data_IF_104377319094
#
_entry.id   IF_104377319094
#
_cell.length_a   1.000
_cell.length_b   1.000
_cell.length_c   1.000
_cell.angle_alpha   90.00
_cell.angle_beta   90.00
_cell.angle_gamma   90.00
#
_symmetry.space_group_name_H-M   'P 1'
#
loop_
_entity.id
_entity.type
_entity.pdbx_description
1 polymer ?
#
# COMPACT_ATOMS: atom_id res chain seq x y z
N UNK A 1 15.70 -9.72 29.48
CA UNK A 1 15.04 -8.23 29.69
C UNK A 1 15.12 -7.73 28.16
N UNK A 2 14.17 -6.69 27.62
CA UNK A 2 14.24 -6.05 26.32
C UNK A 2 15.15 -4.51 26.73
N UNK A 3 16.30 -4.66 26.10
CA UNK A 3 17.02 -3.29 26.22
C UNK A 3 16.16 -2.02 25.46
N UNK A 4 15.60 -1.29 25.94
CA UNK A 4 15.23 0.22 24.75
C UNK A 4 16.43 0.46 24.00
N UNK A 5 17.70 0.39 24.49
CA UNK A 5 18.56 0.70 23.24
C UNK A 5 18.55 -0.16 22.06
N UNK A 6 18.10 -1.36 22.32
CA UNK A 6 18.15 -2.28 20.67
C UNK A 6 16.56 -1.65 19.67
N UNK A 7 15.62 -0.99 20.42
CA UNK A 7 14.49 -0.22 19.59
C UNK A 7 14.44 1.20 19.46
N UNK A 8 15.67 1.38 19.42
CA UNK A 8 16.21 2.97 19.28
C UNK A 8 17.19 3.32 18.66
N UNK A 9 17.05 4.21 17.12
CA UNK A 9 18.33 5.11 16.94
C UNK A 9 18.13 6.55 17.13
N UNK A 10 19.17 6.94 17.70
CA UNK A 10 19.15 8.04 18.35
C UNK A 10 20.91 9.21 18.06
N UNK A 11 20.58 9.89 17.44
CA UNK A 11 21.70 10.88 17.19
C UNK A 11 23.18 10.32 16.39
N UNK A 12 22.78 9.56 15.55
CA UNK A 12 23.69 9.11 14.68
C UNK A 12 23.84 9.29 13.61
N UNK A 13 24.98 9.88 12.92
CA UNK A 13 25.45 10.96 12.12
C UNK A 13 26.54 10.44 11.13
N UNK A 14 26.02 10.07 9.62
CA UNK A 14 26.82 9.53 8.17
C UNK A 14 26.50 8.05 8.69
N UNK A 15 25.88 7.32 9.23
CA UNK A 15 25.74 5.94 9.45
C UNK A 15 24.52 5.01 8.57
N UNK A 16 24.73 3.68 7.96
CA UNK A 16 24.30 2.84 7.75
C UNK A 16 23.72 2.04 9.10
N UNK A 17 22.13 1.71 9.01
CA UNK A 17 21.98 1.22 10.20
C UNK A 17 20.88 0.19 10.18
N UNK A 18 20.18 -0.46 10.92
CA UNK A 18 19.20 -1.28 10.60
C UNK A 18 18.92 -2.71 11.84
N UNK A 19 17.92 -3.69 11.25
CA UNK A 19 17.19 -4.32 11.81
C UNK A 19 16.52 -5.23 11.25
N UNK A 20 17.65 -6.78 11.35
CA UNK A 20 17.33 -7.80 10.45
C UNK A 20 16.11 -8.34 11.02
N UNK A 21 15.14 -9.20 10.19
CA UNK A 21 13.89 -10.36 10.47
C UNK A 21 14.05 -10.78 11.86
N UNK A 22 13.61 -10.74 12.62
CA UNK A 22 12.72 -11.39 14.02
C UNK A 22 13.44 -10.22 15.20
N UNK A 23 14.57 -9.29 14.97
CA UNK A 23 15.02 -8.14 15.76
C UNK A 23 14.03 -7.08 16.48
N UNK A 24 13.03 -7.10 15.44
CA UNK A 24 11.54 -5.79 16.00
C UNK A 24 10.61 -6.82 17.00
N UNK A 25 9.91 -7.70 15.93
CA UNK A 25 9.33 -8.60 16.60
C UNK A 25 8.24 -7.50 16.97
N UNK A 26 7.34 -6.83 16.39
CA UNK A 26 6.03 -6.24 16.94
C UNK A 26 6.15 -5.03 17.89
N UNK A 27 7.76 -4.80 17.84
CA UNK A 27 7.68 -3.86 19.27
C UNK A 27 7.61 -2.15 18.70
N UNK A 28 7.55 -1.44 19.84
CA UNK A 28 7.51 -0.17 19.54
C UNK A 28 8.98 0.14 18.62
N UNK A 29 9.49 1.13 17.99
CA UNK A 29 10.47 1.58 17.44
C UNK A 29 10.39 2.88 17.36
N UNK A 30 12.05 3.92 18.24
CA UNK A 30 12.07 5.34 18.08
C UNK A 30 13.19 5.55 17.25
N UNK A 31 13.40 6.72 15.96
CA UNK A 31 14.35 7.10 15.67
C UNK A 31 14.44 8.74 15.88
N UNK A 32 15.20 9.20 16.41
CA UNK A 32 15.47 10.36 16.37
C UNK A 32 17.53 11.07 16.41
N UNK A 33 16.89 12.36 16.07
CA UNK A 33 17.82 13.34 15.64
C UNK A 33 19.05 12.61 14.95
N UNK A 34 18.56 11.92 13.93
CA UNK A 34 19.50 11.26 13.13
C UNK A 34 19.77 12.22 11.92
N UNK A 35 21.06 12.61 10.71
CA UNK A 35 21.61 13.40 10.02
C UNK A 35 22.19 12.34 9.19
N UNK A 36 22.13 12.53 7.97
CA UNK A 36 22.51 12.02 6.77
C UNK A 36 22.83 11.03 7.32
N UNK A 37 21.64 9.60 7.04
CA UNK A 37 21.34 8.27 7.91
C UNK A 37 21.00 7.44 6.62
N UNK A 38 21.56 6.02 6.60
CA UNK A 38 20.67 5.01 5.72
C UNK A 38 20.02 3.83 6.91
N UNK A 39 18.64 3.99 7.08
CA UNK A 39 17.80 3.49 8.61
C UNK A 39 17.29 2.15 7.70
N UNK A 40 17.50 1.07 7.86
CA UNK A 40 16.48 -0.10 7.29
C UNK A 40 16.23 -1.12 8.74
N UNK A 41 14.62 -0.99 8.76
CA UNK A 41 13.74 -1.96 9.67
C UNK A 41 13.66 -2.92 8.86
N UNK A 42 13.90 -3.75 8.47
CA UNK A 42 13.58 -5.37 7.93
C UNK A 42 12.70 -6.21 8.73
N UNK A 43 11.56 -5.49 9.84
CA UNK A 43 10.78 -6.90 10.55
C UNK A 43 9.58 -5.79 10.71
N UNK A 44 8.74 -6.11 11.13
CA UNK A 44 7.33 -5.50 11.75
C UNK A 44 7.41 -5.13 12.82
N UNK A 45 6.43 -3.84 13.55
CA UNK A 45 6.56 -3.10 14.45
C UNK A 45 5.09 -2.75 14.86
N UNK A 46 5.42 -2.33 15.78
CA UNK A 46 3.60 -1.71 16.33
C UNK A 46 3.53 -0.38 16.37
N UNK A 47 4.62 0.50 16.14
CA UNK A 47 4.68 1.91 15.98
C UNK A 47 5.91 2.43 15.77
N UNK A 48 6.09 3.22 14.92
CA UNK A 48 7.30 3.69 14.96
C UNK A 48 7.05 5.67 14.85
N UNK A 49 7.98 6.76 15.48
CA UNK A 49 8.05 8.04 15.57
C UNK A 49 9.73 8.25 14.75
N UNK A 50 9.65 8.72 14.36
CA UNK A 50 10.47 9.45 13.41
C UNK A 50 10.66 11.42 13.49
N UNK A 51 11.68 11.57 14.38
CA UNK A 51 11.85 12.98 15.06
C UNK A 51 12.98 13.63 14.92
N UNK A 52 13.06 14.62 14.24
CA UNK A 52 13.93 15.64 14.37
C UNK A 52 15.51 15.20 13.34
N UNK A 53 14.88 14.00 12.30
CA UNK A 53 15.90 13.72 11.34
C UNK A 53 15.72 14.36 9.76
N UNK A 54 16.92 14.32 9.59
CA UNK A 54 17.10 15.15 8.27
C UNK A 54 18.77 14.32 7.22
N UNK A 55 18.02 14.60 5.93
CA UNK A 55 18.87 14.19 5.10
C UNK A 55 18.89 12.13 5.45
N UNK A 56 17.92 12.13 5.92
CA UNK A 56 17.59 10.51 5.62
C UNK A 56 17.06 9.53 4.75
N UNK A 57 17.87 8.28 4.39
CA UNK A 57 16.77 6.87 3.60
C UNK A 57 16.45 6.15 4.54
N UNK A 58 15.13 5.96 4.41
CA UNK A 58 14.56 5.17 5.69
C UNK A 58 13.54 4.04 4.69
N UNK A 59 13.74 2.62 5.17
CA UNK A 59 12.98 1.56 4.98
C UNK A 59 12.42 1.08 5.88
N UNK A 60 10.99 1.21 6.07
CA UNK A 60 10.27 0.37 6.87
C UNK A 60 9.30 -0.56 6.87
N UNK A 61 9.64 -2.11 7.63
CA UNK A 61 8.69 -2.56 7.78
C UNK A 61 7.39 -2.72 8.21
N UNK A 62 6.15 -3.47 8.16
CA UNK A 62 4.71 -3.62 8.27
C UNK A 62 4.52 -3.21 9.47
N UNK A 63 4.25 -1.72 9.79
CA UNK A 63 3.66 -1.05 11.43
C UNK A 63 2.30 -1.14 11.10
N UNK A 64 2.26 -1.88 12.37
CA UNK A 64 0.68 -2.33 12.52
C UNK A 64 -0.34 -1.44 12.57
N UNK A 65 0.29 -0.42 13.85
CA UNK A 65 -0.36 0.94 14.07
C UNK A 65 0.00 2.19 12.99
N UNK A 66 0.67 3.21 13.62
CA UNK A 66 0.73 4.66 13.45
C UNK A 66 2.10 4.67 12.87
N UNK A 67 3.00 5.20 12.05
CA UNK A 67 4.05 6.01 11.63
C UNK A 67 3.93 7.46 12.17
N UNK A 68 4.69 8.15 12.57
CA UNK A 68 4.58 9.35 12.90
C UNK A 68 6.41 10.37 12.67
N UNK A 69 6.15 10.63 11.52
CA UNK A 69 7.03 12.06 11.18
C UNK A 69 6.82 13.59 11.73
N UNK A 70 7.59 13.66 13.28
CA UNK A 70 7.61 15.38 13.19
C UNK A 70 9.08 15.57 12.96
N UNK A 71 9.51 16.96 12.24
CA UNK A 71 10.38 17.99 12.47
C UNK A 71 11.50 17.27 11.24
N UNK A 72 10.78 16.62 10.58
CA UNK A 72 11.84 15.51 9.38
C UNK A 72 11.94 16.68 8.84
N UNK A 73 13.48 16.76 7.94
CA UNK A 73 13.71 17.30 6.41
C UNK A 73 14.32 16.53 6.01
N UNK A 74 14.16 16.84 4.27
CA UNK A 74 14.91 15.61 2.87
C UNK A 74 15.32 14.74 2.96
N UNK A 75 14.20 13.93 3.58
CA UNK A 75 13.76 12.23 4.18
C UNK A 75 13.80 11.59 2.82
N UNK A 76 13.64 10.49 2.50
CA UNK A 76 13.41 9.82 1.52
C UNK A 76 12.77 8.19 2.47
N UNK A 77 11.87 8.16 1.46
CA UNK A 77 11.27 6.84 2.75
C UNK A 77 10.40 5.62 1.92
N UNK A 78 10.20 4.21 2.80
CA UNK A 78 9.58 3.14 1.94
C UNK A 78 9.10 2.84 3.14
N UNK A 79 7.66 3.07 3.29
CA UNK A 79 7.02 2.62 4.75
C UNK A 79 5.43 2.05 4.19
N UNK A 80 5.16 0.54 4.87
CA UNK A 80 4.18 0.41 5.43
C UNK A 80 3.92 0.60 6.36
N UNK A 81 2.11 0.92 6.50
CA UNK A 81 1.53 1.20 7.74
C UNK A 81 0.15 1.17 8.21
N UNK A 82 -0.35 1.49 8.92
CA UNK A 82 -2.12 1.65 9.68
C UNK A 82 -2.48 2.86 8.85
N UNK A 83 -1.40 3.87 10.25
CA UNK A 83 -1.90 5.22 9.92
C UNK A 83 -0.07 5.77 9.52
N UNK A 84 -0.51 7.21 8.38
CA UNK A 84 0.61 7.48 8.09
C UNK A 84 0.38 9.22 8.67
N UNK A 85 1.27 9.60 9.66
CA UNK A 85 0.58 10.95 9.61
C UNK A 85 2.97 11.30 9.72
N UNK A 86 2.41 12.57 9.61
CA UNK A 86 3.35 13.92 9.38
C UNK A 86 2.91 14.99 10.04
N UNK A 87 3.79 15.84 10.83
CA UNK A 87 3.59 17.23 11.26
C UNK A 87 5.13 18.26 11.08
N UNK A 88 5.10 19.03 10.94
CA UNK A 88 6.00 19.96 10.56
C UNK A 88 7.73 19.85 9.87
N UNK A 89 7.13 18.99 8.65
CA UNK A 89 8.22 18.15 7.94
C UNK A 89 8.53 18.89 6.81
N UNK A 90 9.40 18.88 6.01
CA UNK A 90 9.41 19.60 4.90
C UNK A 90 10.45 18.65 3.79
N UNK A 91 9.99 18.20 2.69
CA UNK A 91 10.74 17.56 1.54
C UNK A 91 10.91 15.98 1.71
N UNK A 92 10.09 15.42 1.92
CA UNK A 92 10.01 13.75 2.30
C UNK A 92 9.40 13.62 1.19
N UNK A 93 9.84 12.56 0.40
CA UNK A 93 9.63 11.50 -0.80
C UNK A 93 9.55 10.35 -0.21
N UNK A 94 8.01 9.36 -0.23
CA UNK A 94 7.57 8.82 0.49
C UNK A 94 7.31 7.51 -0.36
N UNK A 95 7.63 6.16 -1.01
CA UNK A 95 7.12 4.95 -1.36
C UNK A 95 6.01 4.57 -0.07
N UNK A 96 4.47 4.41 -0.33
CA UNK A 96 4.02 4.09 0.40
C UNK A 96 2.58 3.14 0.78
N UNK A 97 2.59 2.47 1.53
CA UNK A 97 1.08 1.52 1.30
C UNK A 97 0.82 1.80 3.03
N UNK A 98 -0.66 2.41 2.76
CA UNK A 98 -1.25 2.98 4.00
C UNK A 98 -2.72 2.48 4.39
N UNK A 99 -3.16 1.66 5.02
CA UNK A 99 -4.47 1.10 5.11
C UNK A 99 -5.61 2.22 5.14
N UNK A 100 -5.49 3.39 6.09
CA UNK A 100 -5.88 4.31 5.79
C UNK A 100 -5.57 6.05 5.07
N UNK A 101 -6.42 6.56 5.34
CA UNK A 101 -5.78 7.99 4.37
C UNK A 101 -4.65 8.68 5.16
N UNK A 102 -3.81 8.40 4.59
CA UNK A 102 -2.53 9.36 4.95
C UNK A 102 -2.63 10.60 5.33
N UNK A 103 -2.29 11.25 6.28
CA UNK A 103 -2.19 12.65 7.16
C UNK A 103 -0.70 13.52 6.88
N UNK A 104 -1.11 15.07 6.18
CA UNK A 104 0.05 15.98 7.03
C UNK A 104 -0.83 17.32 7.63
N UNK A 105 0.42 17.48 8.32
CA UNK A 105 -0.07 18.84 8.90
C UNK A 105 1.05 19.52 9.38
N UNK A 106 0.73 21.41 9.24
CA UNK A 106 2.04 21.40 9.19
C UNK A 106 3.36 21.65 7.98
N UNK A 107 3.15 20.85 6.69
CA UNK A 107 4.50 20.37 6.38
C UNK A 107 3.83 20.44 5.10
N UNK A 108 5.39 20.41 4.21
CA UNK A 108 5.90 21.29 2.66
C UNK A 108 6.31 19.97 1.66
N UNK A 109 6.13 20.70 0.33
CA UNK A 109 6.91 19.87 -0.15
C UNK A 109 6.80 18.10 -0.23
N UNK A 110 5.81 17.45 0.18
CA UNK A 110 5.76 15.78 0.45
C UNK A 110 5.36 15.70 -0.93
N UNK A 111 6.13 14.11 -1.11
CA UNK A 111 5.79 13.12 -2.46
C UNK A 111 5.83 12.06 -1.96
N UNK A 112 4.08 11.45 -2.59
CA UNK A 112 3.99 10.03 -2.67
C UNK A 112 4.13 9.32 -3.69
N UNK A 113 4.45 7.95 -3.52
CA UNK A 113 4.48 7.07 -4.75
C UNK A 113 3.87 5.47 -3.89
N UNK A 114 3.45 4.83 -4.44
CA UNK A 114 3.17 3.17 -4.02
C UNK A 114 4.08 2.60 -3.11
N UNK A 115 4.11 2.11 -2.05
CA UNK A 115 5.11 1.09 -2.31
C UNK A 115 5.74 -0.05 -2.92
N UNK A 116 7.11 -0.27 -3.04
CA UNK A 116 7.42 -0.97 -4.01
C UNK A 116 9.00 -1.99 -3.72
N UNK A 117 8.56 -3.05 -2.94
CA UNK A 117 9.57 -3.63 -2.31
C UNK A 117 9.38 -5.27 -2.00
N UNK A 118 10.31 -5.84 -1.82
CA UNK A 118 10.64 -7.07 -1.73
C UNK A 118 11.47 -7.95 -0.83
N UNK A 119 11.37 -8.58 0.27
CA UNK A 119 12.58 -9.45 0.64
C UNK A 119 11.63 -10.93 1.41
N UNK A 120 12.34 -12.23 1.65
CA UNK A 120 11.48 -12.98 1.32
C UNK A 120 10.61 -12.99 2.86
N UNK A 121 10.62 -12.29 3.66
CA UNK A 121 10.07 -12.66 5.29
C UNK A 121 9.05 -11.42 4.99
N UNK A 122 8.97 -10.75 4.20
CA UNK A 122 8.10 -9.62 4.60
C UNK A 122 6.87 -9.82 3.86
N UNK A 123 6.35 -11.05 3.30
CA UNK A 123 5.06 -11.33 3.47
C UNK A 123 4.27 -11.92 4.49
N UNK A 124 5.16 -12.53 5.53
CA UNK A 124 4.93 -13.04 6.80
C UNK A 124 4.77 -11.52 7.88
N UNK A 125 5.44 -10.29 8.07
CA UNK A 125 5.51 -9.77 8.37
C UNK A 125 4.52 -8.64 8.00
N UNK A 126 3.55 -8.51 6.78
CA UNK A 126 2.54 -8.03 6.73
C UNK A 126 1.38 -8.65 7.74
N UNK A 127 1.49 -9.85 7.36
CA UNK A 127 0.41 -10.81 7.94
C UNK A 127 0.31 -10.40 9.67
N UNK A 128 1.82 -10.52 10.34
CA UNK A 128 1.86 -10.08 11.55
C UNK A 128 1.19 -8.96 12.13
N UNK A 129 1.90 -8.24 11.16
CA UNK A 129 1.18 -6.67 11.54
C UNK A 129 -0.17 -6.71 11.48
N UNK A 130 -1.01 -7.54 11.02
CA UNK A 130 -2.22 -7.34 10.49
C UNK A 130 -2.49 -6.73 9.16
N UNK A 131 -1.42 -6.26 8.28
CA UNK A 131 -2.14 -5.50 7.30
C UNK A 131 -2.22 -6.95 6.12
N UNK A 132 -3.15 -5.88 5.32
CA UNK A 132 -3.91 -6.42 4.23
C UNK A 132 -2.85 -5.96 3.38
N UNK A 133 -2.18 -6.58 2.65
CA UNK A 133 -1.09 -6.48 0.64
C UNK A 133 -2.49 -5.58 0.27
N UNK A 134 -4.01 -5.42 -0.07
CA UNK A 134 -4.92 -5.42 -1.22
C UNK A 134 -5.55 -3.39 -0.33
N UNK A 135 -5.21 -3.06 1.12
CA UNK A 135 -5.14 -1.99 1.59
C UNK A 135 -4.51 -1.03 1.63
N UNK A 136 -4.42 -0.48 0.47
CA UNK A 136 -3.47 0.61 0.00
C UNK A 136 -3.75 2.29 -0.32
N UNK A 137 -3.82 3.02 0.39
CA UNK A 137 -4.61 4.36 -0.10
C UNK A 137 -3.60 5.30 -0.07
N UNK A 138 -2.53 5.00 -0.77
CA UNK A 138 -0.81 5.89 -0.80
C UNK A 138 -1.12 7.25 -0.97
N UNK A 139 -2.06 7.21 -2.23
CA UNK A 139 -2.31 8.95 -2.88
C UNK A 139 -3.44 9.49 -2.45
N UNK A 140 -4.48 9.43 -1.39
CA UNK A 140 -5.58 9.84 -1.03
C UNK A 140 -4.78 10.91 0.06
N UNK A 141 -4.43 11.52 -0.65
CA UNK A 141 -3.25 12.71 1.32
C UNK A 141 -4.84 13.49 1.86
N UNK A 142 -4.93 13.62 2.89
CA UNK A 142 -5.21 14.22 3.71
C UNK A 142 -4.42 15.74 4.69
N UNK A 143 -4.72 17.11 4.37
CA UNK A 143 -4.24 18.35 4.94
C UNK A 143 -4.67 19.03 5.43
N UNK A 144 -4.12 18.97 6.89
CA UNK A 144 -4.74 19.67 7.90
C UNK A 144 -4.89 21.30 7.88
N UNK A 145 -3.50 21.72 7.22
CA UNK A 145 -3.07 22.83 7.00
C UNK A 145 -3.14 23.78 5.61
N UNK A 146 -3.99 23.32 4.93
CA UNK A 146 -3.93 24.02 3.51
C UNK A 146 -3.56 25.25 3.15
N UNK A 147 -2.71 25.42 2.36
CA UNK A 147 -2.51 27.00 1.77
C UNK A 147 -3.05 27.38 0.75
N UNK A 148 -3.61 28.58 0.80
CA UNK A 148 -4.23 29.12 -0.54
C UNK A 148 -3.19 29.13 -1.92
N UNK A 149 -3.75 28.50 -2.73
CA UNK A 149 -3.06 28.59 -4.06
C UNK A 149 -1.41 27.98 -3.79
N UNK A 150 -1.30 27.39 -2.82
CA UNK A 150 0.09 26.26 -2.68
C UNK A 150 -0.69 24.63 -2.43
N UNK A 151 0.45 23.67 -2.93
CA UNK A 151 0.24 22.36 -2.94
C UNK A 151 1.48 21.87 -2.03
N UNK A 152 0.92 21.85 -0.82
CA UNK A 152 1.89 20.82 0.64
C UNK A 152 2.70 19.52 -0.48
N UNK A 153 1.65 18.92 -0.67
CA UNK A 153 1.91 17.66 -1.33
C UNK A 153 1.68 17.37 -2.74
N UNK A 154 2.69 16.40 -3.34
CA UNK A 154 2.52 15.55 -4.79
C UNK A 154 2.51 14.23 -5.12
N UNK A 155 2.12 13.86 -5.74
CA UNK A 155 2.85 12.42 -6.35
C UNK A 155 3.89 12.44 -6.75
N UNK A 156 4.84 11.17 -7.01
CA UNK A 156 6.34 10.92 -7.41
C UNK A 156 6.05 10.93 -8.38
N UNK A 157 6.85 10.71 -9.80
CA UNK A 157 6.73 10.56 -11.04
C UNK A 157 6.12 9.16 -10.65
N UNK A 158 5.88 8.82 -12.16
CA UNK A 158 5.58 7.11 -12.10
C UNK A 158 6.70 6.20 -12.78
N UNK A 159 7.77 6.74 -13.12
CA UNK A 159 9.04 6.74 -13.71
C UNK A 159 10.26 7.02 -12.56
N UNK A 160 9.43 6.94 -11.40
CA UNK A 160 10.48 7.08 -10.49
C UNK A 160 11.29 5.76 -9.86
N UNK A 161 12.28 5.73 -10.09
CA UNK A 161 13.43 4.60 -9.72
C UNK A 161 13.42 4.26 -8.39
N UNK A 162 12.65 3.41 -7.33
CA UNK A 162 12.41 3.37 -6.01
C UNK A 162 14.45 3.50 -5.27
N UNK A 163 15.23 2.63 -6.00
CA UNK A 163 16.79 2.79 -5.52
C UNK A 163 17.50 4.02 -5.70
N UNK A 164 16.86 5.09 -6.47
CA UNK A 164 17.33 6.34 -6.89
C UNK A 164 16.82 7.89 -5.42
N UNK A 165 15.84 6.69 -4.62
CA UNK A 165 15.56 7.55 -3.51
C UNK A 165 16.04 6.39 -2.11
N UNK A 166 15.53 5.62 -2.12
CA UNK A 166 16.38 4.44 -0.73
C UNK A 166 16.65 3.32 -1.46
N UNK A 167 18.35 3.79 -1.48
CA UNK A 167 19.37 2.43 -2.21
C UNK A 167 19.10 1.38 -1.09
N UNK A 168 19.54 0.67 -1.91
CA UNK A 168 19.83 -0.70 -1.47
C UNK A 168 21.10 -0.75 0.22
N UNK A 169 20.75 -1.65 1.20
CA UNK A 169 21.62 -1.29 2.10
C UNK A 169 22.75 -1.88 1.77
N UNK A 170 23.87 -0.60 2.32
CA UNK A 170 25.86 -1.16 1.94
C UNK A 170 26.84 -1.69 2.90
N UNK A 171 25.60 -1.90 3.99
CA UNK A 171 26.48 -2.96 5.49
C UNK A 171 26.35 -4.66 5.28
N UNK A 172 27.50 -5.05 5.73
CA UNK A 172 27.67 -6.40 5.50
C UNK A 172 26.64 -7.40 6.52
N UNK A 173 26.09 -7.05 7.31
CA UNK A 173 25.33 -7.48 8.31
C UNK A 173 23.63 -7.51 6.74
N UNK A 174 23.16 -6.41 7.00
CA UNK A 174 22.46 -6.27 5.81
C UNK A 174 21.81 -6.88 4.47
N UNK A 175 23.33 -6.79 3.82
CA UNK A 175 23.50 -7.66 2.81
C UNK A 175 23.10 -8.67 2.69
N UNK A 176 22.95 -9.60 3.79
CA UNK A 176 21.90 -11.28 3.75
C UNK A 176 21.10 -11.19 3.46
N UNK A 177 19.84 -9.66 3.23
CA UNK A 177 18.61 -9.92 2.99
C UNK A 177 18.55 -9.68 1.66
N UNK A 178 17.77 -10.54 1.07
CA UNK A 178 17.48 -10.82 -0.57
C UNK A 178 16.62 -9.70 -1.10
N UNK A 179 17.02 -8.43 -1.26
CA UNK A 179 15.78 -7.26 -1.90
C UNK A 179 15.80 -7.34 -3.03
N UNK A 180 14.50 -6.65 -3.20
CA UNK A 180 14.08 -6.53 -5.20
C UNK A 180 13.33 -4.91 -4.72
N UNK A 181 13.43 -4.53 -5.71
CA UNK A 181 12.96 -3.05 -5.91
C UNK A 181 11.87 -3.25 -7.39
N UNK A 182 11.79 -4.58 -7.61
CA UNK A 182 11.16 -4.41 -9.20
C UNK A 182 9.36 -4.63 -9.11
N UNK A 183 9.09 -4.16 -9.63
CA UNK A 183 7.98 -3.68 -9.32
C UNK A 183 6.67 -4.79 -9.62
N UNK A 184 7.03 -5.94 -10.67
CA UNK A 184 6.75 -6.98 -10.95
C UNK A 184 6.93 -8.26 -9.08
N UNK A 185 8.01 -7.62 -8.74
CA UNK A 185 8.37 -8.71 -7.58
C UNK A 185 7.50 -8.37 -6.06
N UNK A 186 7.16 -6.78 -6.36
CA UNK A 186 6.59 -5.83 -4.72
C UNK A 186 5.32 -6.88 -4.22
N UNK A 187 5.69 -7.06 -3.13
CA UNK A 187 4.74 -7.30 -2.08
C UNK A 187 3.18 -6.57 -2.14
N UNK A 188 3.70 -5.10 -2.48
CA UNK A 188 2.50 -4.23 -2.25
C UNK A 188 1.88 -4.78 -4.02
N UNK A 189 1.03 -5.20 -4.95
CA UNK A 189 0.44 -4.48 -5.87
C UNK A 189 0.92 -2.91 -6.33
N UNK A 190 1.57 -2.48 -7.40
CA UNK A 190 1.97 -1.57 -8.03
C UNK A 190 0.18 -0.50 -8.06
N UNK A 191 -0.44 -0.31 -7.41
CA UNK A 191 -1.38 0.47 -7.95
C UNK A 191 -1.28 2.24 -7.96
N UNK A 192 -2.66 2.81 -9.33
CA UNK A 192 -2.09 4.40 -9.89
C UNK A 192 -2.98 4.87 -8.69
N UNK A 193 -3.64 4.37 -7.65
CA UNK A 193 -4.85 5.09 -7.29
C UNK A 193 -5.30 6.33 -7.96
N UNK A 194 -4.76 7.57 -7.37
CA UNK A 194 -5.51 9.05 -8.23
C UNK A 194 -4.99 9.53 -8.93
N UNK A 195 -3.94 8.95 -9.37
CA UNK A 195 -3.08 9.24 -10.81
C UNK A 195 -4.31 9.85 -11.97
N UNK A 196 -4.01 10.20 -12.63
CA UNK A 196 -4.80 10.76 -14.14
C UNK A 196 -4.97 9.37 -14.77
N UNK A 197 -6.30 8.77 -14.73
CA UNK A 197 -6.84 7.68 -15.83
C UNK A 197 -6.56 8.15 -17.06
N UNK A 198 -6.15 7.21 -18.10
CA UNK A 198 -5.98 7.13 -19.44
C UNK A 198 -6.80 6.96 -19.90
N UNK A 199 -8.52 6.31 -19.81
CA UNK A 199 -9.67 5.84 -20.18
C UNK A 199 -10.13 6.35 -19.17
N UNK A 200 -11.80 6.62 -19.47
CA UNK A 200 -12.82 6.39 -19.16
C UNK A 200 -13.38 5.52 -18.23
N UNK A 201 -13.31 4.31 -19.22
CA UNK A 201 -13.46 2.81 -18.88
C UNK A 201 -12.69 2.49 -17.29
N UNK A 202 -13.81 1.97 -16.56
CA UNK A 202 -13.39 0.86 -15.45
C UNK A 202 -13.53 -0.23 -15.35
N UNK A 203 -13.13 -1.11 -14.54
CA UNK A 203 -13.73 -2.48 -14.62
C UNK A 203 -13.51 -3.01 -13.15
N UNK A 204 -14.64 -3.46 -12.40
CA UNK A 204 -14.13 -4.29 -11.05
C UNK A 204 -14.44 -5.60 -10.97
N UNK A 205 -13.46 -6.13 -10.54
CA UNK A 205 -13.16 -8.00 -10.21
C UNK A 205 -13.01 -7.91 -8.52
N UNK A 206 -14.26 -8.83 -8.30
CA UNK A 206 -14.47 -9.36 -6.89
C UNK A 206 -14.05 -10.55 -6.69
N UNK A 207 -13.20 -10.87 -6.35
CA UNK A 207 -12.29 -12.52 -5.64
C UNK A 207 -13.29 -12.42 -4.08
N UNK A 208 -13.96 -13.56 -3.90
CA UNK A 208 -14.27 -14.49 -2.64
C UNK A 208 -13.35 -15.14 -1.92
N UNK A 209 -13.57 -15.47 -0.10
CA UNK A 209 -12.46 -16.01 0.43
C UNK A 209 -12.23 -16.85 0.02
N UNK A 210 -10.96 -18.13 -0.28
CA UNK A 210 -10.86 -19.15 -0.35
C UNK A 210 -9.15 -19.45 -0.21
N UNK A 211 -8.63 -20.49 -0.43
CA UNK A 211 -7.02 -21.06 -0.30
C UNK A 211 -6.13 -20.38 -1.47
N UNK A 212 -6.84 -19.96 -2.45
CA UNK A 212 -5.98 -19.64 -3.29
C UNK A 212 -6.29 -18.08 -4.03
N UNK A 213 -7.37 -17.68 -2.85
CA UNK A 213 -7.71 -16.05 -3.53
C UNK A 213 -6.78 -14.82 -3.71
N UNK A 214 -5.77 -14.83 -2.79
CA UNK A 214 -4.43 -14.29 -2.97
C UNK A 214 -3.72 -14.10 -3.77
N UNK A 215 -3.74 -15.70 -4.53
CA UNK A 215 -2.64 -16.33 -5.41
C UNK A 215 -3.46 -15.67 -7.24
N UNK A 216 -4.67 -16.06 -7.20
CA UNK A 216 -5.93 -15.79 -7.83
C UNK A 216 -5.89 -13.96 -8.66
N UNK A 217 -6.03 -13.44 -7.27
CA UNK A 217 -5.92 -11.95 -7.39
C UNK A 217 -4.68 -11.12 -7.97
N UNK A 218 -3.17 -11.75 -7.38
CA UNK A 218 -2.07 -11.74 -7.91
C UNK A 218 -2.00 -11.87 -9.63
N UNK A 219 -2.16 -13.54 -9.73
CA UNK A 219 -2.44 -13.76 -11.04
C UNK A 219 -3.29 -12.63 -12.23
N UNK A 220 -4.48 -12.18 -12.02
CA UNK A 220 -5.36 -11.45 -12.32
C UNK A 220 -4.85 -9.78 -12.85
N UNK A 221 -3.83 -9.27 -11.69
CA UNK A 221 -3.16 -8.42 -11.80
C UNK A 221 -1.89 -8.50 -12.95
N UNK A 222 -2.03 -9.45 -12.83
CA UNK A 222 -0.09 -10.01 -14.09
C UNK A 222 -1.25 -9.85 -15.35
N UNK A 223 -1.82 -10.54 -15.55
CA UNK A 223 -2.25 -10.92 -16.72
C UNK A 223 -3.20 -9.50 -17.40
N UNK A 224 -3.91 -8.58 -16.45
CA UNK A 224 -4.36 -7.64 -16.75
C UNK A 224 -3.30 -6.33 -17.15
N UNK A 225 -2.60 -6.18 -16.79
CA UNK A 225 -1.19 -5.66 -16.69
C UNK A 225 -0.09 -5.74 -17.80
N UNK A 226 -0.35 -7.14 -18.05
CA UNK A 226 0.90 -7.58 -19.05
C UNK A 226 -0.27 -7.18 -20.46
N UNK A 227 -1.77 -7.27 -20.43
CA UNK A 227 -2.52 -6.79 -21.28
C UNK A 227 -2.29 -5.26 -21.90
N UNK A 228 -1.56 -4.36 -20.97
CA UNK A 228 -1.55 -2.77 -20.74
C UNK A 228 -2.66 -2.03 -20.20
N UNK A 229 -3.29 -3.13 -19.03
CA UNK A 229 -4.73 -2.53 -18.58
C UNK A 229 -4.08 -1.95 -17.39
N UNK A 230 -4.19 -1.06 -16.39
CA UNK A 230 -4.16 -0.12 -15.70
C UNK A 230 -4.56 -0.43 -14.27
N UNK A 231 -4.01 -1.37 -13.15
CA UNK A 231 -4.44 -1.45 -11.81
C UNK A 231 -4.64 0.38 -10.92
N UNK A 232 -5.84 0.36 -10.86
CA UNK A 232 -6.33 1.53 -10.22
C UNK A 232 -5.92 1.37 -8.82
N UNK A 233 -6.97 0.54 -7.76
CA UNK A 233 -6.39 0.30 -6.60
C UNK A 233 -7.16 -0.89 -6.16
N UNK A 234 -6.91 -1.57 -5.50
CA UNK A 234 -7.14 -2.66 -4.84
C UNK A 234 -8.01 -2.72 -3.45
N UNK A 235 -8.63 -3.82 -2.70
CA UNK A 235 -9.22 -3.79 -1.13
C UNK A 235 -9.55 -4.87 -0.67
N UNK A 236 -9.54 -4.74 0.41
CA UNK A 236 -9.42 -6.42 1.50
C UNK A 236 -10.97 -6.28 2.41
N UNK A 237 -12.02 -6.86 2.33
CA UNK A 237 -13.22 -5.99 3.41
C UNK A 237 -14.19 -7.16 3.61
N UNK A 238 -14.94 -6.82 4.82
CA UNK A 238 -15.53 -8.48 4.75
C UNK A 238 -17.32 -7.68 4.61
N UNK A 239 -17.58 -8.24 3.31
CA UNK A 239 -18.94 -7.80 2.76
C UNK A 239 -19.92 -8.73 3.43
N UNK A 240 -20.92 -7.75 3.52
CA UNK A 240 -22.33 -8.37 4.39
C UNK A 240 -23.63 -8.61 3.14
N UNK A 241 -24.50 -9.14 3.47
CA UNK A 241 -25.70 -9.37 2.45
C UNK A 241 -26.34 -8.48 1.32
N UNK A 242 -26.22 -7.47 2.34
CA UNK A 242 -26.98 -5.97 2.56
C UNK A 242 -25.55 -5.28 0.92
N UNK A 243 -24.65 -5.04 1.00
CA UNK A 243 -23.71 -5.23 0.86
C UNK A 243 -23.47 -5.35 -0.57
N UNK A 244 -23.53 -6.39 -0.57
CA UNK A 244 -23.65 -7.46 -1.86
C UNK A 244 -24.76 -7.46 -2.71
N UNK A 245 -25.90 -7.38 -2.50
CA UNK A 245 -27.06 -6.68 -2.75
C UNK A 245 -26.57 -5.37 -3.98
N UNK A 246 -26.14 -3.96 -2.88
CA UNK A 246 -26.01 -3.07 -3.98
C UNK A 246 -24.68 -3.10 -4.50
N UNK A 247 -23.50 -3.63 -4.61
CA UNK A 247 -22.94 -3.97 -5.66
C UNK A 247 -23.12 -4.65 -6.53
N UNK A 248 -23.82 -6.37 -6.39
CA UNK A 248 -23.95 -7.19 -7.36
C UNK A 248 -24.86 -6.76 -8.11
N UNK A 249 -26.06 -6.24 -7.37
CA UNK A 249 -26.95 -6.19 -7.99
C UNK A 249 -28.75 -7.36 -8.16
N UNK A 250 -28.53 -7.49 -9.42
CA UNK A 250 -29.61 -8.71 -9.49
C UNK A 250 -28.12 -10.07 -9.51
N UNK A 251 -27.52 -10.35 -9.63
CA UNK A 251 -26.28 -10.97 -9.60
C UNK A 251 -25.74 -11.55 -7.79
N UNK A 252 -26.41 -10.88 -7.26
CA UNK A 252 -25.72 -10.60 -5.32
C UNK A 252 -26.53 -11.99 -4.74
N UNK A 253 -27.72 -12.76 -5.41
CA UNK A 253 -27.75 -13.99 -4.57
C UNK A 253 -26.99 -15.16 -4.67
N UNK A 254 -26.48 -15.05 -6.21
CA UNK A 254 -25.14 -15.72 -6.51
C UNK A 254 -23.97 -16.13 -5.65
N UNK A 255 -23.68 -14.68 -5.01
CA UNK A 255 -22.38 -14.62 -3.98
C UNK A 255 -22.21 -14.46 -3.00
N UNK A 256 -23.63 -14.44 -2.24
CA UNK A 256 -24.18 -14.01 -0.74
C UNK A 256 -23.38 -15.56 -0.15
N UNK A 257 -24.11 -16.77 -0.95
CA UNK A 257 -23.46 -17.56 0.14
C UNK A 257 -21.59 -17.75 0.07
N UNK A 258 -20.93 -17.05 -0.37
CA UNK A 258 -19.89 -17.01 -0.42
C UNK A 258 -19.02 -15.88 0.43
N UNK A 259 -20.07 -15.01 0.62
CA UNK A 259 -19.61 -14.45 2.32
C UNK A 259 -19.25 -14.30 3.18
N UNK A 260 -19.77 -15.78 3.60
CA UNK A 260 -19.47 -15.94 5.31
C UNK A 260 -18.12 -16.82 5.05
N UNK A 261 -17.54 -16.62 3.95
CA UNK A 261 -15.98 -17.85 3.88
C UNK A 261 -14.65 -16.81 4.65
N UNK A 262 -15.37 -15.16 4.80
CA UNK A 262 -14.56 -14.39 4.85
C UNK A 262 -14.09 -13.20 3.99
N UNK A 263 -13.06 -12.25 4.50
CA UNK A 263 -13.47 -10.86 3.39
C UNK A 263 -13.06 -10.94 2.30
N UNK A 264 -13.79 -10.06 0.93
CA UNK A 264 -13.57 -10.21 -0.22
C UNK A 264 -12.10 -9.18 -0.92
N UNK A 265 -11.90 -9.52 -1.81
CA UNK A 265 -10.72 -8.99 -2.63
C UNK A 265 -10.86 -8.12 -3.61
N UNK A 266 -11.43 -6.92 -3.88
CA UNK A 266 -11.69 -6.26 -4.92
C UNK A 266 -10.49 -5.67 -5.79
N UNK A 267 -10.65 -5.85 -7.06
CA UNK A 267 -9.13 -4.85 -7.85
C UNK A 267 -9.94 -4.47 -9.28
N UNK A 268 -9.87 -2.72 -9.23
CA UNK A 268 -10.52 -1.82 -10.07
C UNK A 268 -9.22 -1.95 -10.94
N UNK A 269 -9.47 -1.67 -12.84
CA UNK A 269 -8.78 -1.82 -13.54
C UNK A 269 -9.40 -0.47 -14.51
N UNK A 270 -8.18 -0.37 -14.96
CA UNK A 270 -8.78 0.84 -16.25
C UNK A 270 -8.09 1.17 -17.40
N UNK A 271 -8.91 0.99 -18.47
CA UNK A 271 -8.07 0.61 -20.12
C UNK A 271 -9.27 1.22 -20.62
N UNK A 272 -9.47 1.20 -22.33
CA UNK A 272 -10.29 0.96 -23.13
C UNK A 272 -10.24 -0.22 -23.26
N UNK A 273 -11.67 -1.13 -22.73
CA UNK A 273 -11.65 -2.56 -23.42
C UNK A 273 -11.55 -3.16 -21.92
N UNK A 274 -11.44 -2.47 -20.85
CA UNK A 274 -11.17 -3.17 -19.45
C UNK A 274 -11.79 -4.01 -19.15
N UNK A 275 -13.28 -4.35 -19.38
CA UNK A 275 -14.18 -4.80 -18.88
C UNK A 275 -14.35 -6.18 -19.70
N UNK A 276 -14.17 -6.22 -21.09
CA UNK A 276 -13.66 -7.32 -22.30
C UNK A 276 -12.69 -7.91 -21.86
N UNK A 277 -11.25 -7.37 -21.25
CA UNK A 277 -10.27 -7.88 -21.13
C UNK A 277 -10.95 -8.43 -19.94
N UNK A 278 -11.10 -8.23 -18.82
CA UNK A 278 -11.21 -9.00 -17.83
C UNK A 278 -11.78 -10.24 -17.60
N UNK A 279 -12.89 -10.03 -18.79
CA UNK A 279 -14.09 -10.96 -18.56
C UNK A 279 -13.59 -12.23 -19.16
N UNK A 280 -12.61 -11.87 -20.57
CA UNK A 280 -11.58 -13.23 -21.25
C UNK A 280 -11.04 -13.71 -20.51
N UNK A 281 -10.04 -13.13 -19.54
CA UNK A 281 -9.03 -13.21 -18.80
C UNK A 281 -9.61 -14.32 -17.16
N UNK A 282 -10.62 -13.97 -16.97
CA UNK A 282 -11.54 -14.96 -16.19
C UNK A 282 -12.03 -15.94 -16.50
N UNK A 283 -12.66 -16.01 -17.46
CA UNK A 283 -13.08 -17.31 -18.67
C UNK A 283 -12.16 -18.28 -18.88
N UNK A 284 -10.44 -17.56 -19.40
CA UNK A 284 -10.17 -18.36 -19.78
C UNK A 284 -9.07 -19.14 -18.82
N UNK A 285 -8.96 -18.27 -17.69
CA UNK A 285 -7.50 -18.38 -17.23
C UNK A 285 -8.19 -18.99 -14.96
N UNK A 286 -9.26 -18.51 -14.88
CA UNK A 286 -10.14 -18.52 -13.71
C UNK A 286 -10.97 -20.31 -13.58
N UNK A 287 -11.29 -20.51 -15.19
CA UNK A 287 -12.92 -21.57 -14.88
C UNK A 287 -13.00 -22.30 -13.91
N UNK A 288 -14.20 -21.97 -13.04
CA UNK A 288 -14.71 -22.87 -12.59
C UNK A 288 -14.34 -22.11 -10.54
N UNK A 289 -13.57 -20.89 -10.85
CA UNK A 289 -13.85 -20.14 -9.70
C UNK A 289 -14.52 -19.31 -9.92
N UNK A 290 -15.85 -18.63 -8.94
CA UNK A 290 -16.47 -17.56 -8.51
C UNK A 290 -16.14 -16.11 -8.48
N UNK A 291 -16.06 -15.82 -9.37
CA UNK A 291 -15.19 -14.39 -9.74
C UNK A 291 -16.55 -12.99 -10.35
N UNK A 292 -16.63 -12.11 -9.02
CA UNK A 292 -17.81 -11.41 -10.03
C UNK A 292 -16.87 -10.13 -10.74
N UNK A 293 -17.29 -9.55 -12.04
CA UNK A 293 -16.67 -9.17 -13.17
C UNK A 293 -17.94 -8.11 -12.86
N UNK A 294 -17.51 -6.79 -13.88
CA UNK A 294 -18.56 -5.74 -14.17
C UNK A 294 -18.89 -6.59 -15.30
N UNK A 295 -20.37 -6.37 -15.62
CA UNK A 295 -20.53 -6.56 -16.91
C UNK A 295 -20.53 -5.69 -18.14
N UNK A 296 -20.39 -4.54 -17.94
CA UNK A 296 -20.44 -3.49 -19.20
C UNK A 296 -19.54 -2.27 -19.17
N UNK A 297 -18.81 -1.48 -20.01
CA UNK A 297 -18.59 -0.35 -19.49
C UNK A 297 -19.44 0.63 -18.76
N UNK A 298 -20.73 0.56 -19.31
CA UNK A 298 -21.69 1.18 -18.80
C UNK A 298 -22.05 0.98 -17.25
N UNK A 299 -21.93 -0.17 -17.20
CA UNK A 299 -22.39 -0.17 -15.39
C UNK A 299 -21.17 -0.26 -14.75
N UNK A 300 -19.73 -0.23 -15.04
CA UNK A 300 -18.26 -0.66 -14.29
C UNK A 300 -18.04 0.45 -13.49
N UNK A 301 -18.59 1.72 -13.78
CA UNK A 301 -18.23 2.85 -12.97
C UNK A 301 -19.38 2.83 -11.85
N UNK A 302 -20.25 2.66 -12.28
CA UNK A 302 -21.58 2.25 -10.91
C UNK A 302 -21.20 1.76 -9.58
N UNK A 303 -20.39 -0.01 -10.06
CA UNK A 303 -20.03 -0.90 -9.40
C UNK A 303 -19.05 -0.70 -9.00
N UNK A 304 -17.96 -0.14 -9.41
CA UNK A 304 -16.88 0.56 -8.28
C UNK A 304 -17.54 1.42 -7.51
N UNK A 305 -17.93 2.34 -7.81
CA UNK A 305 -18.27 3.43 -6.75
C UNK A 305 -19.35 2.98 -6.08
N UNK A 306 -20.46 1.61 -6.05
CA UNK A 306 -20.79 1.26 -5.03
C UNK A 306 -20.03 0.17 -4.05
N UNK A 307 -19.09 -0.56 -4.42
CA UNK A 307 -18.17 -1.07 -4.27
C UNK A 307 -17.34 -0.24 -2.80
N UNK A 308 -16.57 0.96 -3.07
CA UNK A 308 -16.13 2.18 -2.54
C UNK A 308 -16.49 2.51 -1.44
N UNK A 309 -17.54 2.88 -2.00
CA UNK A 309 -18.51 3.57 -0.89
C UNK A 309 -18.79 2.90 0.25
N UNK A 310 -19.03 1.61 0.52
CA UNK A 310 -19.77 0.93 1.65
C UNK A 310 -17.96 0.11 2.14
N UNK A 311 -16.80 -0.21 1.42
CA UNK A 311 -15.69 -0.15 2.10
C UNK A 311 -15.11 1.14 2.92
N UNK A 312 -15.37 2.09 2.04
CA UNK A 312 -14.67 3.42 2.79
C UNK A 312 -15.78 3.37 4.26
N UNK A 313 -16.53 3.22 4.16
CA UNK A 313 -18.21 3.59 5.57
C UNK A 313 -17.51 2.45 6.69
N UNK A 314 -17.03 1.22 6.06
CA UNK A 314 -17.09 0.48 6.99
C UNK A 314 -15.72 0.01 7.85
N UNK A 315 -14.88 1.10 6.66
CA UNK A 315 -13.85 1.10 7.48
C UNK A 315 -13.04 2.12 8.14
N UNK A 316 -14.42 3.69 8.14
CA UNK A 316 -14.22 4.26 8.86
C UNK A 316 -12.93 5.49 8.01
N UNK A 317 -12.93 4.94 6.92
CA UNK A 317 -11.82 6.14 5.92
C UNK A 317 -13.16 7.11 5.65
#
# INVERSE_FOLDING_TARGET
>A
QVDPKDYTFSGLKNETVGRLPGKVAGQQFVIQDCENCSIYIFDHSATITIDDCVNCQIFLGPIKGSVFFRDCKDCKCIVACQQFRTRDCRKLEVFLCCATQPIIESSTGMKFGCFQYYYPELALQFKDAGLSIFNNTWSNIHDFTPVSGENNWGLLPETAVVQDYVPLPSSEELKAIRISTDATKSIIPITRGRRQKSSDESCLAVFFAGDYTTANARKLIDEMTGKGFQLVQTKEVSMKAEDAHRVFQQHASEFIPLLEKGPVVALEFNGDGAVEGCQSTINEVFSGTKVFVSESKASASQDVDNFYNFADMQMGM
#
